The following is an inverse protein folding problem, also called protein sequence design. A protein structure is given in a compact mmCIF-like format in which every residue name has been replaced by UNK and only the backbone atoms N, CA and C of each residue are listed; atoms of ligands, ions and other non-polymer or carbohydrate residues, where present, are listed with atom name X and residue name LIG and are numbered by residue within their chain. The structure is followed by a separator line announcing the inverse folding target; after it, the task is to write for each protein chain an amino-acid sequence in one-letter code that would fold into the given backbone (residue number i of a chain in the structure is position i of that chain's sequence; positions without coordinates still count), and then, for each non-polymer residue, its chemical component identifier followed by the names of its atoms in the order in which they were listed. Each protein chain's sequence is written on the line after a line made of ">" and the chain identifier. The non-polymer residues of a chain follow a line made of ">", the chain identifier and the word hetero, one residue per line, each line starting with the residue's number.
data_IF_718869329969
#
_entry.id   IF_718869329969
#
_cell.length_a   1.000
_cell.length_b   1.000
_cell.length_c   1.000
_cell.angle_alpha   90.00
_cell.angle_beta   90.00
_cell.angle_gamma   90.00
#
_symmetry.space_group_name_H-M   'P 1'
#
loop_
_entity.id
_entity.type
_entity.pdbx_description
1 polymer ?
#
# COMPACT_ATOMS: atom_id res chain seq x y z
N UNK A 1 -13.44 26.81 -26.96
CA UNK A 1 -12.85 26.06 -27.12
C UNK A 1 -12.47 25.22 -28.25
N UNK A 2 -13.84 24.94 -28.86
CA UNK A 2 -13.77 24.60 -30.35
C UNK A 2 -13.40 25.22 -31.44
N UNK A 3 -13.63 26.67 -31.20
CA UNK A 3 -13.29 28.21 -32.64
C UNK A 3 -11.90 27.50 -32.24
N UNK A 4 -11.39 28.11 -31.47
CA UNK A 4 -9.59 27.64 -31.05
C UNK A 4 -8.98 27.05 -31.72
N UNK A 5 -9.34 25.89 -31.35
CA UNK A 5 -8.97 24.44 -32.07
C UNK A 5 -9.12 24.49 -33.53
N UNK A 6 -10.28 24.82 -34.23
CA UNK A 6 -10.79 25.02 -35.59
C UNK A 6 -9.68 25.43 -36.56
N UNK A 7 -9.52 27.10 -35.95
CA UNK A 7 -8.46 28.04 -36.56
C UNK A 7 -7.46 27.70 -36.57
N UNK A 8 -6.79 26.85 -35.42
CA UNK A 8 -5.49 26.27 -35.09
C UNK A 8 -5.51 24.86 -36.16
N UNK A 9 -6.64 24.42 -36.16
CA UNK A 9 -6.58 23.06 -37.84
C UNK A 9 -6.30 23.60 -39.00
N UNK A 10 -7.20 25.59 -39.18
CA UNK A 10 -7.28 25.67 -40.86
C UNK A 10 -5.90 26.55 -40.71
N UNK A 11 -5.55 26.98 -39.89
CA UNK A 11 -3.92 27.34 -40.08
C UNK A 11 -2.74 26.52 -40.75
N UNK A 12 -1.89 25.97 -39.28
CA UNK A 12 -1.40 24.43 -39.57
C UNK A 12 -0.72 24.12 -40.88
N UNK A 13 -1.94 23.75 -41.45
CA UNK A 13 -1.68 23.74 -43.28
C UNK A 13 -0.85 24.30 -43.70
N UNK A 14 -1.35 26.15 -43.80
CA UNK A 14 -1.34 26.95 -44.00
C UNK A 14 0.27 27.54 -44.31
N UNK A 15 0.90 27.35 -42.53
CA UNK A 15 1.95 27.66 -42.57
C UNK A 15 3.23 26.69 -42.99
N UNK A 16 2.52 25.28 -43.09
CA UNK A 16 3.86 24.20 -43.81
C UNK A 16 3.80 24.34 -45.38
N UNK A 17 2.87 25.11 -45.81
CA UNK A 17 3.02 25.27 -47.65
C UNK A 17 4.21 26.33 -47.36
N UNK A 18 4.12 27.27 -46.62
CA UNK A 18 5.23 28.38 -46.42
C UNK A 18 6.37 28.14 -45.94
N UNK A 19 6.49 26.71 -45.54
CA UNK A 19 7.79 25.85 -44.96
C UNK A 19 8.39 26.40 -43.76
N UNK A 20 6.79 26.85 -42.72
CA UNK A 20 7.26 27.65 -41.54
C UNK A 20 7.14 26.53 -40.35
N UNK A 21 8.48 26.67 -39.69
CA UNK A 21 8.34 25.42 -38.11
C UNK A 21 7.19 25.95 -37.73
N UNK A 22 6.06 25.42 -36.88
CA UNK A 22 5.13 25.67 -36.31
C UNK A 22 5.42 24.62 -34.65
N UNK A 23 6.01 23.49 -34.60
CA UNK A 23 6.51 23.33 -33.52
C UNK A 23 7.51 23.50 -32.53
N UNK A 24 7.80 23.88 -31.40
CA UNK A 24 8.61 24.05 -30.55
C UNK A 24 9.88 23.17 -30.25
N UNK A 25 10.87 23.11 -30.63
CA UNK A 25 12.06 21.91 -30.38
C UNK A 25 11.88 21.55 -29.11
N UNK A 26 12.03 20.86 -28.44
CA UNK A 26 12.49 20.23 -27.29
C UNK A 26 13.81 20.77 -25.97
N UNK A 27 14.84 20.97 -27.72
CA UNK A 27 16.42 21.85 -26.92
C UNK A 27 16.32 23.10 -26.92
N UNK A 28 15.79 23.59 -27.26
CA UNK A 28 15.06 25.29 -27.39
C UNK A 28 14.86 25.84 -26.09
N UNK A 29 15.57 26.16 -24.82
CA UNK A 29 15.24 26.79 -23.70
C UNK A 29 15.55 28.55 -23.84
N UNK A 30 14.24 29.02 -24.70
CA UNK A 30 14.39 30.37 -23.91
C UNK A 30 12.97 30.58 -23.06
N UNK A 31 12.74 31.99 -22.76
CA UNK A 31 11.92 32.24 -21.66
C UNK A 31 10.26 32.26 -22.55
N UNK A 32 9.78 30.95 -21.22
CA UNK A 32 8.51 31.27 -21.36
C UNK A 32 7.15 32.04 -20.91
N UNK A 33 6.17 32.29 -20.82
CA UNK A 33 5.56 33.00 -20.58
C UNK A 33 5.03 32.53 -18.69
N UNK A 34 5.51 32.16 -18.36
CA UNK A 34 5.30 31.19 -16.62
C UNK A 34 7.03 30.47 -16.80
N UNK A 35 7.35 30.98 -15.33
CA UNK A 35 8.41 30.13 -14.48
C UNK A 35 8.27 28.94 -14.44
N UNK A 36 9.33 28.34 -14.97
CA UNK A 36 9.15 26.71 -14.41
C UNK A 36 9.10 26.20 -12.68
N UNK A 37 9.28 27.19 -11.86
CA UNK A 37 9.07 27.00 -10.51
C UNK A 37 7.90 27.40 -9.95
N UNK A 38 7.10 27.89 -10.43
CA UNK A 38 5.73 28.33 -10.53
C UNK A 38 4.77 26.93 -11.30
N UNK A 39 5.39 26.21 -12.33
CA UNK A 39 4.98 25.31 -13.17
C UNK A 39 5.46 24.08 -12.51
N UNK A 40 6.02 23.74 -11.46
CA UNK A 40 6.64 22.89 -11.02
C UNK A 40 5.54 22.94 -9.57
N UNK A 41 5.14 24.29 -9.22
CA UNK A 41 3.84 24.51 -7.95
C UNK A 41 2.82 23.46 -8.20
N UNK A 42 2.73 24.30 -9.61
CA UNK A 42 1.31 23.81 -10.70
C UNK A 42 0.97 21.66 -10.57
N UNK A 43 1.77 21.16 -11.24
CA UNK A 43 2.41 19.99 -10.58
C UNK A 43 2.75 19.22 -9.48
N UNK A 44 3.16 19.71 -8.94
CA UNK A 44 2.87 19.37 -7.52
C UNK A 44 1.55 19.69 -7.13
N UNK A 45 0.52 20.21 -7.01
CA UNK A 45 -0.75 20.66 -6.96
C UNK A 45 -1.69 19.32 -7.60
N UNK A 46 -1.53 19.56 -8.67
CA UNK A 46 -2.00 18.07 -9.24
C UNK A 46 -2.30 16.87 -9.00
N UNK A 47 -0.83 16.75 -8.58
CA UNK A 47 -0.18 15.14 -8.28
C UNK A 47 -1.05 14.99 -6.59
N UNK A 48 -0.94 16.30 -5.67
CA UNK A 48 -1.09 15.86 -4.85
C UNK A 48 -3.06 15.50 -4.71
N UNK A 49 -3.79 16.39 -5.69
CA UNK A 49 -5.07 16.46 -5.82
C UNK A 49 -5.40 15.13 -6.51
N UNK A 50 -4.70 14.25 -7.48
CA UNK A 50 -4.82 13.15 -7.32
C UNK A 50 -4.71 11.79 -6.54
N UNK A 51 -3.58 11.75 -5.76
CA UNK A 51 -2.94 11.31 -4.61
C UNK A 51 -4.37 11.44 -3.50
N UNK A 52 -4.83 12.42 -3.48
CA UNK A 52 -6.05 12.47 -2.45
C UNK A 52 -6.93 11.65 -2.72
N UNK A 53 -7.88 11.81 -3.82
CA UNK A 53 -8.68 11.06 -4.69
C UNK A 53 -8.72 9.83 -4.49
N UNK A 54 -7.44 9.14 -5.07
CA UNK A 54 -6.94 7.69 -5.13
C UNK A 54 -7.63 7.25 -3.41
N UNK A 55 -6.80 8.13 -2.49
CA UNK A 55 -7.00 7.78 -1.13
C UNK A 55 -8.40 7.56 -0.71
N UNK A 56 -9.06 8.50 -1.28
CA UNK A 56 -10.23 8.38 -0.61
C UNK A 56 -11.06 7.13 -1.38
N UNK A 57 -10.94 7.06 -2.34
CA UNK A 57 -11.70 5.57 -3.00
C UNK A 57 -11.34 4.53 -2.06
N UNK A 58 -9.73 4.14 -2.03
CA UNK A 58 -9.05 2.93 -1.32
C UNK A 58 -9.88 3.42 -0.31
N UNK A 59 -9.82 4.46 0.56
CA UNK A 59 -10.67 4.24 1.59
C UNK A 59 -12.16 4.23 1.70
N UNK A 60 -12.31 4.15 0.79
CA UNK A 60 -14.44 3.76 0.60
C UNK A 60 -14.28 2.29 0.50
N UNK A 61 -13.41 1.97 -0.26
CA UNK A 61 -13.29 0.52 -0.90
C UNK A 61 -13.05 -0.53 0.51
N UNK A 62 -12.12 0.19 1.29
CA UNK A 62 -11.46 -0.91 2.29
C UNK A 62 -13.09 -0.53 3.62
N UNK A 63 -13.27 0.40 3.18
CA UNK A 63 -14.62 0.28 4.50
C UNK A 63 -15.78 -0.30 4.24
N UNK A 64 -16.37 -0.72 2.59
CA UNK A 64 -16.84 -1.70 1.94
C UNK A 64 -16.62 -2.93 2.44
N UNK A 65 -15.28 -3.30 2.29
CA UNK A 65 -14.75 -4.56 2.48
C UNK A 65 -15.05 -5.46 4.31
N UNK A 66 -14.50 -4.35 5.03
CA UNK A 66 -15.38 -4.10 6.51
C UNK A 66 -16.88 -4.60 6.56
N UNK A 67 -17.36 -3.26 6.30
CA UNK A 67 -19.11 -3.76 6.56
C UNK A 67 -19.13 -5.56 5.61
N UNK A 68 -19.06 -5.30 4.50
CA UNK A 68 -19.41 -6.77 4.04
C UNK A 68 -18.56 -8.12 4.44
N UNK A 69 -17.43 -8.01 5.18
CA UNK A 69 -16.66 -8.54 5.05
C UNK A 69 -16.94 -9.96 5.20
N UNK A 70 -18.02 -10.05 7.18
CA UNK A 70 -18.63 -10.83 7.76
C UNK A 70 -19.54 -11.62 6.53
N UNK A 71 -20.65 -11.21 6.10
CA UNK A 71 -21.35 -11.12 5.41
C UNK A 71 -20.91 -12.33 4.08
N UNK A 72 -19.51 -11.86 3.57
CA UNK A 72 -19.07 -12.60 2.58
C UNK A 72 -18.55 -14.11 2.74
N UNK A 73 -18.13 -13.54 4.68
CA UNK A 73 -17.32 -15.41 4.97
C UNK A 73 -18.27 -16.01 5.16
N UNK A 74 -19.64 -15.56 5.93
CA UNK A 74 -20.82 -16.73 5.78
C UNK A 74 -21.53 -17.29 4.79
N UNK A 75 -21.35 -16.30 3.86
CA UNK A 75 -21.86 -17.13 2.39
C UNK A 75 -21.10 -18.03 1.87
N UNK A 76 -19.69 -17.55 1.49
CA UNK A 76 -18.96 -18.26 1.45
C UNK A 76 -18.93 -19.59 1.46
N UNK A 77 -18.98 -19.68 3.26
CA UNK A 77 -19.01 -21.12 3.87
C UNK A 77 -19.95 -21.57 3.33
N UNK A 78 -21.58 -21.12 3.39
CA UNK A 78 -22.69 -21.72 2.78
C UNK A 78 -22.63 -21.99 1.70
N UNK A 79 -22.18 -21.33 0.68
CA UNK A 79 -21.79 -21.66 -0.79
C UNK A 79 -20.98 -23.43 -0.41
N UNK A 80 -20.08 -23.20 -0.20
CA UNK A 80 -19.20 -24.37 0.00
C UNK A 80 -19.89 -25.53 0.60
N UNK A 81 -20.55 -25.59 1.56
CA UNK A 81 -21.51 -26.71 2.24
C UNK A 81 -22.50 -26.76 1.57
N UNK A 82 -23.08 -25.89 0.62
CA UNK A 82 -24.07 -26.23 -0.82
C UNK A 82 -23.46 -26.88 -1.60
N UNK A 83 -22.38 -26.74 -2.28
CA UNK A 83 -22.09 -27.69 -3.48
C UNK A 83 -20.84 -28.81 -3.09
N UNK A 84 -20.59 -28.68 -1.57
CA UNK A 84 -20.06 -30.14 -1.28
C UNK A 84 -21.47 -31.05 -0.93
N UNK A 85 -22.49 -30.41 -0.88
CA UNK A 85 -23.86 -31.74 -0.63
C UNK A 85 -24.73 -31.93 -2.06
N UNK A 86 -24.48 -30.78 -2.96
CA UNK A 86 -24.99 -31.14 -4.07
C UNK A 86 -23.98 -32.24 -4.94
N UNK A 87 -23.00 -32.11 -4.90
CA UNK A 87 -21.76 -33.06 -5.42
C UNK A 87 -21.95 -34.63 -4.40
N UNK A 88 -22.07 -34.49 -2.79
CA UNK A 88 -22.36 -35.70 -2.24
C UNK A 88 -23.86 -36.01 -2.74
N UNK A 89 -25.04 -35.51 -2.99
CA UNK A 89 -25.91 -35.77 -4.18
C UNK A 89 -25.94 -36.23 -4.97
N UNK A 90 -24.98 -35.82 -6.19
CA UNK A 90 -24.55 -36.53 -7.44
C UNK A 90 -24.32 -37.77 -7.38
N UNK A 91 -23.28 -38.27 -6.46
CA UNK A 91 -22.73 -39.48 -6.47
C UNK A 91 -23.21 -40.40 -5.91
N UNK A 92 -24.18 -39.95 -4.63
CA UNK A 92 -25.24 -41.04 -4.60
C UNK A 92 -26.45 -40.97 -5.42
N UNK A 93 -26.92 -40.24 -6.20
CA UNK A 93 -27.93 -40.86 -7.25
C UNK A 93 -26.90 -41.71 -8.53
N UNK A 94 -25.74 -41.22 -8.84
CA UNK A 94 -24.82 -41.75 -9.46
C UNK A 94 -24.43 -43.83 -8.84
N UNK A 95 -24.26 -43.25 -7.98
CA UNK A 95 -24.35 -45.15 -7.06
C UNK A 95 -25.38 -45.99 -7.16
N UNK A 96 -26.86 -45.30 -6.88
CA UNK A 96 -27.93 -46.36 -7.21
C UNK A 96 -28.88 -46.13 -8.46
N UNK A 97 -27.65 -45.63 -9.36
CA UNK A 97 -28.21 -45.93 -11.20
C UNK A 97 -29.41 -45.37 -11.34
N UNK A 98 -29.76 -44.40 -10.71
CA UNK A 98 -30.58 -42.85 -10.77
C UNK A 98 -30.25 -42.14 -12.30
N UNK A 99 -29.00 -41.80 -12.69
CA UNK A 99 -28.06 -40.91 -13.20
C UNK A 99 -27.16 -41.44 -14.34
N UNK A 100 -26.77 -41.70 -14.97
CA UNK A 100 -25.95 -42.32 -15.95
C UNK A 100 -24.96 -41.48 -16.74
N UNK A 101 -25.16 -40.16 -16.55
CA UNK A 101 -24.00 -39.29 -17.05
C UNK A 101 -23.14 -38.88 -15.82
N UNK A 102 -22.13 -38.82 -16.20
CA UNK A 102 -21.32 -37.76 -15.09
C UNK A 102 -20.99 -36.56 -15.35
N UNK A 103 -22.13 -35.82 -15.30
CA UNK A 103 -21.97 -34.27 -15.40
C UNK A 103 -21.46 -33.51 -14.64
N UNK A 104 -21.54 -33.93 -13.58
CA UNK A 104 -21.04 -33.42 -12.32
C UNK A 104 -19.75 -33.02 -11.89
N UNK A 105 -18.65 -33.79 -13.21
CA UNK A 105 -17.27 -33.75 -12.96
C UNK A 105 -17.27 -32.96 -13.95
N UNK A 106 -17.87 -32.65 -15.47
CA UNK A 106 -17.49 -32.01 -16.35
C UNK A 106 -17.41 -30.21 -16.23
N UNK A 107 -18.45 -30.18 -15.57
CA UNK A 107 -18.51 -28.66 -15.14
C UNK A 107 -17.33 -27.91 -14.34
N UNK A 108 -17.10 -28.86 -13.61
CA UNK A 108 -15.59 -28.36 -13.12
C UNK A 108 -14.51 -27.94 -13.81
N UNK A 109 -14.24 -28.95 -14.34
CA UNK A 109 -12.77 -29.15 -15.91
C UNK A 109 -12.80 -27.71 -16.89
N UNK A 110 -13.71 -27.69 -17.02
CA UNK A 110 -13.82 -26.56 -18.30
C UNK A 110 -13.58 -25.13 -17.48
N UNK A 111 -13.70 -24.88 -16.23
CA UNK A 111 -13.24 -23.61 -15.46
C UNK A 111 -11.68 -23.08 -15.23
N UNK A 112 -10.84 -24.28 -15.23
CA UNK A 112 -9.65 -24.63 -14.70
C UNK A 112 -8.81 -24.52 -15.61
N UNK A 113 -8.92 -24.69 -16.80
CA UNK A 113 -8.26 -24.14 -18.19
C UNK A 113 -8.36 -22.94 -18.46
N UNK A 114 -7.68 -22.37 -17.67
CA UNK A 114 -7.38 -20.56 -18.09
C UNK A 114 -6.42 -19.70 -17.08
N UNK A 115 -4.84 -20.24 -17.61
CA UNK A 115 -3.86 -19.10 -16.74
C UNK A 115 -3.53 -19.48 -16.28
N UNK A 116 -2.55 -20.11 -15.71
CA UNK A 116 -1.16 -20.47 -14.93
C UNK A 116 -0.04 -20.47 -15.62
N UNK A 117 0.37 -19.37 -16.35
CA UNK A 117 1.85 -19.72 -16.39
C UNK A 117 2.32 -17.42 -16.28
N UNK A 118 2.77 -17.46 -14.98
CA UNK A 118 2.77 -16.21 -14.28
C UNK A 118 3.20 -16.33 -12.77
N UNK A 119 4.71 -17.01 -13.26
CA UNK A 119 5.33 -17.06 -11.63
C UNK A 119 5.61 -16.05 -10.38
N UNK A 120 4.50 -17.19 -9.52
CA UNK A 120 4.38 -16.76 -8.42
C UNK A 120 5.63 -17.37 -7.33
N UNK A 121 6.54 -16.52 -7.22
CA UNK A 121 7.62 -16.61 -6.41
C UNK A 121 7.20 -17.11 -5.22
N UNK A 122 7.46 -18.43 -4.63
CA UNK A 122 7.46 -18.89 -3.66
C UNK A 122 7.61 -17.93 -2.35
N UNK A 123 6.36 -17.00 -1.92
CA UNK A 123 6.09 -16.40 -0.53
C UNK A 123 6.19 -17.29 0.54
N UNK A 124 7.57 -18.07 0.84
CA UNK A 124 8.48 -18.50 2.45
C UNK A 124 7.33 -17.85 3.12
N UNK A 125 6.37 -18.63 3.90
CA UNK A 125 5.74 -18.43 5.00
C UNK A 125 7.02 -17.99 5.98
N UNK A 126 6.88 -16.05 5.85
CA UNK A 126 7.78 -15.90 6.83
C UNK A 126 6.97 -15.38 8.42
N UNK A 127 7.43 -16.81 9.12
CA UNK A 127 7.37 -16.93 10.72
C UNK A 127 7.64 -15.50 11.44
N UNK A 128 6.61 -16.16 12.41
CA UNK A 128 6.60 -14.95 13.28
C UNK A 128 8.02 -13.90 13.15
N UNK A 129 7.55 -13.04 13.52
CA UNK A 129 9.01 -11.62 13.33
C UNK A 129 9.82 -12.18 14.71
N UNK A 130 10.82 -11.48 14.80
CA UNK A 130 12.03 -12.09 15.68
C UNK A 130 11.47 -11.11 16.72
N UNK A 131 11.17 -9.74 16.68
CA UNK A 131 10.47 -9.83 18.38
C UNK A 131 9.53 -10.85 18.84
N UNK A 132 8.52 -11.32 18.21
CA UNK A 132 7.51 -11.93 18.17
C UNK A 132 8.58 -13.61 18.84
N UNK A 133 9.32 -14.12 18.13
CA UNK A 133 10.14 -15.23 19.01
C UNK A 133 10.60 -14.88 20.24
N UNK A 134 11.26 -13.81 20.30
CA UNK A 134 12.00 -13.07 21.47
C UNK A 134 10.67 -13.18 22.50
N UNK A 135 9.56 -12.52 22.50
CA UNK A 135 8.48 -12.76 23.42
C UNK A 135 7.95 -13.78 23.62
N UNK A 136 7.63 -15.05 22.81
CA UNK A 136 7.41 -15.76 22.92
C UNK A 136 8.37 -16.94 23.73
N UNK A 137 9.31 -16.79 23.43
CA UNK A 137 10.38 -18.06 24.22
C UNK A 137 10.58 -17.35 25.70
N UNK A 138 10.08 -15.60 25.83
CA UNK A 138 10.48 -15.07 27.27
C UNK A 138 9.76 -15.44 28.07
N UNK A 139 7.75 -15.34 27.79
CA UNK A 139 6.83 -15.16 28.10
C UNK A 139 5.87 -16.61 27.74
N UNK A 140 6.20 -17.38 26.32
CA UNK A 140 5.40 -18.39 26.46
C UNK A 140 4.59 -17.74 25.06
N UNK A 141 3.13 -18.59 24.84
CA UNK A 141 2.37 -18.47 23.79
C UNK A 141 1.26 -18.43 23.91
N UNK A 142 0.20 -16.97 23.96
CA UNK A 142 -0.80 -17.31 24.28
C UNK A 142 -1.21 -17.33 25.57
N UNK A 143 -2.56 -16.49 26.04
CA UNK A 143 -3.04 -17.08 27.24
C UNK A 143 -2.44 -16.02 28.90
N UNK A 144 -3.29 -16.38 29.87
CA UNK A 144 -3.05 -15.55 30.90
C UNK A 144 -1.59 -15.63 31.29
N UNK A 145 -1.00 -14.78 31.02
CA UNK A 145 0.46 -14.82 31.87
C UNK A 145 0.85 -14.24 33.12
N UNK A 146 0.65 -15.58 34.15
CA UNK A 146 0.70 -14.71 35.87
C UNK A 146 1.51 -14.10 36.41
N UNK A 147 1.67 -12.81 36.40
CA UNK A 147 2.07 -11.89 36.62
C UNK A 147 3.61 -11.91 35.80
N UNK A 148 3.94 -12.67 35.19
CA UNK A 148 5.33 -12.89 34.59
C UNK A 148 5.80 -11.56 33.50
N UNK A 149 4.75 -10.83 33.13
CA UNK A 149 5.12 -9.44 32.54
C UNK A 149 5.61 -8.42 33.81
N UNK A 150 4.97 -8.53 35.24
CA UNK A 150 5.40 -7.52 36.43
C UNK A 150 6.93 -7.66 36.68
N UNK A 151 7.65 -6.21 37.29
CA UNK A 151 8.36 -5.98 37.25
C UNK A 151 9.02 -6.60 38.48
N UNK A 152 9.97 -7.57 39.11
CA UNK A 152 10.56 -8.18 40.14
C UNK A 152 11.11 -7.36 40.96
N UNK A 153 11.77 -7.39 42.07
CA UNK A 153 12.70 -6.47 43.60
C UNK A 153 13.60 -6.45 42.40
N UNK A 154 14.07 -7.62 41.33
CA UNK A 154 15.19 -7.74 41.18
C UNK A 154 15.32 -7.16 39.73
N UNK A 155 14.31 -7.30 39.20
CA UNK A 155 14.23 -6.41 37.79
C UNK A 155 13.79 -5.38 37.39
N UNK A 156 13.88 -4.57 39.01
CA UNK A 156 13.60 -2.92 38.60
C UNK A 156 14.82 -1.92 38.54
N UNK A 157 15.85 -2.57 39.73
CA UNK A 157 17.31 -2.01 39.05
C UNK A 157 18.61 -2.97 37.74
N UNK A 158 18.08 -3.79 37.20
CA UNK A 158 18.53 -4.21 36.05
C UNK A 158 18.20 -3.83 35.14
N UNK A 159 19.61 -2.89 34.98
CA UNK A 159 19.40 -2.13 33.25
C UNK A 159 20.54 -2.44 32.65
N UNK A 160 20.91 -3.82 32.58
CA UNK A 160 22.27 -4.44 31.91
C UNK A 160 21.50 -4.55 30.45
N UNK A 161 20.20 -5.16 30.03
CA UNK A 161 19.76 -5.34 29.13
C UNK A 161 19.70 -3.99 28.46
N UNK A 162 19.83 -2.54 28.76
CA UNK A 162 19.38 -1.35 28.16
C UNK A 162 20.96 -1.20 27.40
N UNK A 163 20.96 -1.39 25.97
CA UNK A 163 21.46 -0.90 25.13
C UNK A 163 21.87 0.55 24.49
N UNK A 164 21.94 1.43 25.23
CA UNK A 164 22.21 3.20 24.91
C UNK A 164 22.28 3.14 23.47
N UNK A 165 23.26 2.66 22.77
CA UNK A 165 23.45 2.56 21.16
C UNK A 165 22.16 2.74 20.35
N UNK A 166 21.63 1.87 21.01
CA UNK A 166 20.50 1.09 19.66
C UNK A 166 19.70 1.87 20.38
N UNK A 167 18.97 2.47 21.40
CA UNK A 167 18.25 3.50 21.54
C UNK A 167 17.88 4.66 21.20
N UNK A 168 19.38 5.03 21.31
CA UNK A 168 19.63 6.71 20.42
C UNK A 168 20.64 5.89 19.64
N UNK A 169 19.80 6.08 17.53
CA UNK A 169 20.64 5.64 17.04
C UNK A 169 22.32 6.91 17.16
N UNK A 170 23.48 6.47 17.90
CA UNK A 170 24.35 7.52 17.95
C UNK A 170 25.16 6.11 18.29
N UNK A 171 25.56 5.31 17.56
CA UNK A 171 26.87 4.51 17.91
C UNK A 171 28.10 4.78 17.01
N UNK A 172 29.33 4.98 17.13
CA UNK A 172 30.74 5.04 16.97
C UNK A 172 30.64 4.28 15.63
N UNK A 173 29.78 5.03 14.34
CA UNK A 173 30.09 4.11 12.97
C UNK A 173 29.62 4.64 11.61
N UNK A 174 30.23 5.24 11.30
CA UNK A 174 30.20 5.55 9.90
C UNK A 174 29.48 7.06 9.81
N UNK A 175 29.96 7.90 10.19
CA UNK A 175 29.88 9.48 9.02
C UNK A 175 30.01 9.03 7.76
N UNK A 176 28.37 8.74 7.15
CA UNK A 176 28.41 8.38 5.43
C UNK A 176 27.93 9.75 5.49
N UNK A 177 28.59 10.61 4.43
CA UNK A 177 27.90 11.75 3.94
C UNK A 177 26.43 11.61 3.35
N UNK A 178 25.40 11.91 3.63
CA UNK A 178 24.48 12.02 3.33
C UNK A 178 22.93 12.16 3.62
N UNK A 179 22.19 13.18 4.06
CA UNK A 179 20.92 13.78 4.09
C UNK A 179 20.34 14.25 5.25
N UNK A 180 20.20 15.36 5.23
CA UNK A 180 19.61 16.15 6.41
C UNK A 180 17.80 15.60 6.00
N UNK A 181 17.19 15.03 7.12
CA UNK A 181 16.20 15.19 7.32
C UNK A 181 15.68 15.09 8.95
N UNK A 182 15.99 16.26 9.56
CA UNK A 182 15.67 16.79 10.95
C UNK A 182 14.23 16.64 10.63
N UNK A 183 13.17 15.38 11.01
CA UNK A 183 12.21 15.25 11.66
C UNK A 183 11.95 16.37 12.47
N UNK A 184 11.07 17.35 12.40
CA UNK A 184 10.02 18.44 12.92
C UNK A 184 9.93 18.32 14.59
N UNK A 185 11.31 18.25 15.38
CA UNK A 185 11.18 18.27 16.61
C UNK A 185 10.87 19.41 16.87
N UNK A 186 9.62 20.04 17.66
CA UNK A 186 9.47 21.19 18.15
C UNK A 186 10.50 21.41 19.00
N UNK A 187 11.18 22.80 18.89
CA UNK A 187 12.23 23.50 19.82
C UNK A 187 11.54 23.24 21.19
N UNK A 188 12.68 23.23 22.28
CA UNK A 188 12.37 22.83 23.82
C UNK A 188 12.06 24.01 24.10
N UNK A 189 11.42 24.35 25.62
CA UNK A 189 10.69 24.98 25.86
C UNK A 189 11.76 26.79 25.90
N UNK A 190 12.36 26.84 26.56
CA UNK A 190 14.03 27.72 26.74
C UNK A 190 13.92 28.57 24.93
N UNK A 191 13.99 27.29 24.10
CA UNK A 191 14.37 27.85 22.45
C UNK A 191 13.22 28.71 22.15
N UNK A 192 11.97 28.54 22.32
CA UNK A 192 10.69 29.05 22.04
C UNK A 192 10.90 30.56 22.75
N UNK A 193 11.37 30.50 24.15
CA UNK A 193 11.07 31.62 24.37
C UNK A 193 11.86 32.85 23.86
N UNK A 194 13.05 32.38 23.98
CA UNK A 194 14.30 32.98 23.01
C UNK A 194 13.73 33.57 21.33
N UNK A 195 13.10 32.75 20.99
CA UNK A 195 12.87 33.04 19.22
C UNK A 195 11.65 34.08 19.49
N UNK A 196 10.39 33.65 20.25
CA UNK A 196 9.82 35.19 20.81
C UNK A 196 9.99 36.17 20.86
N UNK A 197 11.32 36.58 21.79
CA UNK A 197 12.33 37.90 21.81
C UNK A 197 12.79 38.16 21.12
N UNK A 198 13.16 38.18 19.63
CA UNK A 198 14.04 37.71 18.48
C UNK A 198 12.76 38.77 17.40
N UNK A 199 10.90 38.22 17.52
CA UNK A 199 10.44 38.92 16.28
C UNK A 199 9.90 40.06 17.18
N UNK A 200 10.39 40.64 17.91
CA UNK A 200 9.86 42.05 18.51
C UNK A 200 11.10 43.14 18.00
#
# INVERSE_FOLDING_TARGET
>A
YQQAQAAVLEALPRLRKLQIPTRRPDDYFAEMAKSDQQMQKIRKKLKSKQEAMERSEKAKQLRAMRKYGKKVQTEILQRRQKEKKNMLNAVKRYQKGLSDKLDFLDEEQTSSQGNKKGNASQRTKKGPNAKRRYKNQKFGFGGKKKGSKWNTKESFNDVSSFRPKVAHNKGPGKAGKGGKKSLNKRPGKRARQKMKSRAR
#
